data_IF_970309809920
#
_entry.id   IF_970309809920
#
_cell.length_a   1.000
_cell.length_b   1.000
_cell.length_c   1.000
_cell.angle_alpha   90.00
_cell.angle_beta   90.00
_cell.angle_gamma   90.00
#
_symmetry.space_group_name_H-M   'P 1'
#
loop_
_entity.id
_entity.type
_entity.pdbx_description
1 polymer ?
#
# COMPACT_ATOMS: atom_id res chain seq x y z
N UNK A 1 1.91 1.46 -22.42
CA UNK A 1 1.36 2.35 -21.21
C UNK A 1 0.44 1.95 -20.36
N UNK A 2 -0.23 0.57 -20.57
CA UNK A 2 -1.00 -0.46 -19.94
C UNK A 2 -0.01 -1.26 -19.31
N UNK A 3 1.13 -1.45 -19.28
CA UNK A 3 2.22 -2.53 -18.37
C UNK A 3 2.44 -1.63 -17.27
N UNK A 4 2.79 -0.54 -17.65
CA UNK A 4 3.16 0.45 -16.37
C UNK A 4 2.36 0.44 -15.33
N UNK A 5 1.37 0.29 -15.41
CA UNK A 5 -0.09 0.73 -14.65
C UNK A 5 -0.40 -0.16 -13.98
N UNK A 6 -0.38 -2.04 -14.41
CA UNK A 6 -0.18 -3.05 -14.15
C UNK A 6 1.08 -3.29 -13.03
N UNK A 7 1.79 -2.92 -13.43
CA UNK A 7 2.96 -3.08 -12.30
C UNK A 7 2.79 -2.11 -11.07
N UNK A 8 2.63 -0.73 -11.34
CA UNK A 8 2.31 -0.39 -10.26
C UNK A 8 0.59 -0.44 -8.85
N UNK A 9 0.01 -0.99 -9.52
CA UNK A 9 -1.41 -1.59 -8.96
C UNK A 9 -0.67 -2.96 -8.33
N UNK A 10 -0.07 -3.79 -9.02
CA UNK A 10 0.90 -4.79 -8.13
C UNK A 10 1.85 -4.52 -6.77
N UNK A 11 2.62 -3.63 -6.88
CA UNK A 11 3.13 -2.98 -6.27
C UNK A 11 2.20 -2.27 -5.33
N UNK A 12 1.33 -1.93 -5.04
CA UNK A 12 0.45 -0.97 -4.30
C UNK A 12 -0.70 -2.18 -3.51
N UNK A 13 -0.55 -3.49 -3.83
CA UNK A 13 -1.27 -4.50 -3.61
C UNK A 13 -0.29 -4.98 -2.59
N UNK A 14 0.79 -5.56 -2.72
CA UNK A 14 1.79 -5.75 -2.01
C UNK A 14 2.12 -4.76 -0.91
N UNK A 15 2.40 -4.06 -0.93
CA UNK A 15 2.31 -2.99 0.12
C UNK A 15 1.14 -3.11 1.19
N UNK A 16 -0.02 -2.98 0.25
CA UNK A 16 -1.05 -2.97 1.45
C UNK A 16 -1.23 -4.35 2.14
N UNK A 17 -0.98 -5.42 1.36
CA UNK A 17 -1.07 -6.91 1.86
C UNK A 17 -0.55 -6.93 3.17
N UNK A 18 0.77 -6.06 3.13
CA UNK A 18 2.26 -6.44 3.73
C UNK A 18 1.96 -5.48 4.77
N UNK A 19 1.28 -3.75 4.85
CA UNK A 19 1.05 -3.57 5.70
C UNK A 19 -0.48 -3.71 6.96
N UNK A 20 -1.11 -4.16 6.17
CA UNK A 20 -2.18 -4.99 6.55
C UNK A 20 -2.05 -6.50 7.22
N UNK A 21 -1.23 -6.92 7.07
CA UNK A 21 -0.31 -8.32 7.84
C UNK A 21 0.29 -7.41 8.73
N UNK A 22 1.32 -6.73 9.26
CA UNK A 22 1.28 -5.67 9.98
C UNK A 22 0.54 -5.39 11.20
N UNK A 23 -0.04 -4.99 10.40
CA UNK A 23 -1.23 -4.36 11.51
C UNK A 23 -2.32 -5.56 12.28
N UNK A 24 -2.29 -6.57 11.99
CA UNK A 24 -3.02 -7.72 12.04
C UNK A 24 -2.29 -8.38 12.75
N UNK A 25 -0.98 -8.49 12.85
CA UNK A 25 0.16 -9.56 13.86
C UNK A 25 0.46 -8.57 14.86
N UNK A 26 0.24 -6.86 14.64
CA UNK A 26 0.50 -6.02 15.85
C UNK A 26 -0.75 -5.87 17.04
N UNK A 27 -1.77 -6.25 16.48
CA UNK A 27 -3.12 -7.07 17.19
C UNK A 27 -2.51 -8.50 17.99
N UNK A 28 -2.26 -9.71 17.10
CA UNK A 28 -2.28 -10.81 17.36
C UNK A 28 -0.99 -10.67 19.02
N UNK A 29 -0.01 -10.17 18.37
CA UNK A 29 1.14 -10.06 18.92
C UNK A 29 1.41 -9.41 20.19
N UNK A 30 0.66 -8.30 20.19
CA UNK A 30 0.37 -7.18 21.15
C UNK A 30 2.25 -6.78 21.28
N UNK A 31 2.47 -6.59 22.70
CA UNK A 31 3.68 -6.18 22.76
C UNK A 31 5.17 -7.00 22.60
N UNK A 32 4.84 -8.04 22.47
CA UNK A 32 5.60 -9.06 21.84
C UNK A 32 6.06 -9.02 20.00
N UNK A 33 5.14 -8.05 19.39
CA UNK A 33 5.70 -8.08 18.37
C UNK A 33 6.91 -7.99 17.51
N UNK A 34 8.05 -7.41 18.62
CA UNK A 34 9.20 -6.88 17.90
C UNK A 34 9.94 -8.42 18.33
N UNK A 35 9.82 -9.19 18.97
CA UNK A 35 10.53 -10.69 18.63
C UNK A 35 10.04 -11.56 16.78
N UNK A 36 8.71 -11.53 16.85
CA UNK A 36 8.21 -11.91 15.72
C UNK A 36 9.00 -11.95 14.52
N UNK A 37 9.49 -12.72 13.90
CA UNK A 37 10.34 -12.28 12.62
C UNK A 37 9.03 -12.37 11.62
N UNK A 38 7.92 -12.21 11.42
CA UNK A 38 6.98 -12.25 10.10
C UNK A 38 6.80 -10.86 10.66
N UNK A 39 6.67 -10.37 11.85
CA UNK A 39 6.22 -8.70 12.14
C UNK A 39 7.80 -7.94 11.33
N UNK A 40 8.88 -8.83 11.78
CA UNK A 40 10.01 -7.71 11.17
C UNK A 40 10.03 -7.54 9.39
N UNK A 41 9.90 -8.84 9.27
CA UNK A 41 9.73 -9.14 7.20
C UNK A 41 8.61 -7.51 6.88
N UNK A 42 7.40 -8.01 7.47
CA UNK A 42 6.50 -7.10 6.98
C UNK A 42 7.21 -6.12 7.13
N UNK A 43 7.57 -5.31 8.02
CA UNK A 43 7.94 -3.93 8.86
C UNK A 43 9.28 -3.46 7.76
N UNK A 44 9.79 -4.65 7.38
CA UNK A 44 10.98 -4.26 6.33
C UNK A 44 10.40 -3.86 4.99
N UNK A 45 9.39 -4.68 4.66
CA UNK A 45 8.44 -4.54 3.20
C UNK A 45 7.79 -3.08 3.42
N UNK A 46 6.82 -2.96 4.74
CA UNK A 46 6.45 -1.85 4.59
C UNK A 46 6.99 -0.43 4.92
N UNK A 47 8.32 -0.45 5.93
CA UNK A 47 9.24 0.85 5.79
C UNK A 47 9.20 1.69 4.78
N UNK A 48 9.66 1.22 3.64
CA UNK A 48 9.67 2.52 2.68
C UNK A 48 8.40 3.55 2.18
N UNK A 49 6.76 2.67 2.13
CA UNK A 49 5.79 3.01 1.88
C UNK A 49 5.11 4.16 3.17
N UNK A 50 5.48 3.64 4.47
CA UNK A 50 5.69 4.81 5.69
C UNK A 50 6.29 5.42 5.66
N UNK A 51 7.34 5.71 4.63
CA UNK A 51 8.45 6.78 4.64
C UNK A 51 7.98 7.82 3.60
N UNK A 52 7.43 7.31 2.40
CA UNK A 52 7.16 8.03 1.37
C UNK A 52 5.74 8.90 1.99
N UNK A 53 4.77 7.78 3.25
CA UNK A 53 3.50 8.59 2.91
C UNK A 53 4.22 9.83 4.77
N UNK A 54 4.99 9.58 5.31
CA UNK A 54 5.36 10.30 5.67
C UNK A 54 5.88 11.85 5.28
N UNK A 55 6.11 11.71 3.95
CA UNK A 55 7.02 12.97 3.27
C UNK A 55 5.74 13.79 3.12
N UNK A 56 4.71 12.90 2.27
CA UNK A 56 3.24 13.46 2.30
C UNK A 56 2.71 14.06 3.41
N UNK A 57 2.79 13.43 4.42
CA UNK A 57 1.65 13.86 5.56
C UNK A 57 2.69 14.76 6.60
N UNK A 58 1.96 15.60 7.06
CA UNK A 58 2.21 16.66 7.91
C UNK A 58 2.74 16.41 9.57
N UNK A 59 3.91 16.76 10.06
CA UNK A 59 4.08 16.22 11.02
C UNK A 59 3.03 16.18 12.69
N UNK A 60 1.85 16.45 12.17
CA UNK A 60 0.71 16.84 13.25
C UNK A 60 0.45 15.01 13.58
N UNK A 61 0.57 13.84 12.47
CA UNK A 61 -0.07 12.34 12.73
C UNK A 61 1.22 12.34 13.68
N UNK A 62 0.75 11.35 14.94
CA UNK A 62 1.16 10.69 15.86
C UNK A 62 2.10 9.72 15.09
N UNK A 63 3.33 9.30 15.67
CA UNK A 63 4.25 8.27 15.12
C UNK A 63 3.45 7.09 15.17
N UNK A 64 2.67 6.54 15.64
CA UNK A 64 1.84 5.28 15.75
C UNK A 64 0.81 5.11 14.66
N UNK A 65 -0.21 6.11 14.12
CA UNK A 65 -0.82 6.04 13.33
C UNK A 65 -0.34 5.98 11.57
N UNK A 66 0.74 6.69 11.88
CA UNK A 66 1.45 7.11 10.03
C UNK A 66 1.55 5.33 9.52
N UNK A 67 1.31 4.53 9.81
CA UNK A 67 1.40 3.14 9.01
C UNK A 67 0.10 2.87 8.24
N UNK A 68 -1.00 3.44 9.17
CA UNK A 68 -2.61 3.39 8.80
C UNK A 68 -2.89 4.28 7.87
N UNK A 69 -2.15 5.76 7.94
CA UNK A 69 -2.25 6.61 6.88
C UNK A 69 -1.52 6.31 5.45
N UNK A 70 -0.77 5.23 5.73
CA UNK A 70 0.24 4.57 4.61
C UNK A 70 -0.75 4.20 3.84
N UNK A 71 -1.36 2.97 4.57
CA UNK A 71 -2.36 1.91 3.91
C UNK A 71 -3.14 2.79 3.25
N UNK A 72 -4.17 3.95 3.92
CA UNK A 72 -5.23 4.71 3.40
C UNK A 72 -4.70 5.07 2.06
N UNK A 73 -3.22 6.16 1.90
CA UNK A 73 -2.37 6.64 0.96
C UNK A 73 -2.25 5.52 -0.42
N UNK A 74 -1.56 4.35 -0.01
CA UNK A 74 -1.74 3.33 -0.93
C UNK A 74 -3.33 2.62 -1.42
N UNK A 75 -3.69 3.07 -0.42
CA UNK A 75 -5.30 2.57 -0.98
C UNK A 75 -5.72 3.65 -2.02
N UNK A 76 -5.87 4.69 -2.21
CA UNK A 76 -6.44 5.60 -2.95
C UNK A 76 -5.77 5.86 -4.46
N UNK A 77 -4.46 5.36 -3.67
CA UNK A 77 -3.48 5.33 -5.11
C UNK A 77 -3.84 4.45 -6.16
N UNK A 78 -4.10 3.00 -5.40
CA UNK A 78 -4.35 1.80 -6.05
C UNK A 78 -5.89 2.14 -6.97
N UNK A 79 -6.83 2.34 -6.04
CA UNK A 79 -8.11 3.20 -6.29
C UNK A 79 -7.93 3.90 -7.90
N UNK A 80 -6.84 4.71 -7.70
CA UNK A 80 -7.04 5.80 -9.07
C UNK A 80 -6.40 5.22 -10.10
N UNK A 81 -5.78 4.45 -9.75
CA UNK A 81 -5.29 3.75 -10.97
C UNK A 81 -5.96 2.21 -11.65
N UNK A 82 -6.49 1.76 -10.87
CA UNK A 82 -7.52 0.79 -11.44
C UNK A 82 -9.01 1.74 -11.80
N UNK A 83 -9.51 2.85 -11.56
CA UNK A 83 -10.00 3.84 -12.30
C UNK A 83 -9.69 4.33 -14.00
N UNK A 84 -8.13 4.55 -13.91
CA UNK A 84 -7.66 5.05 -14.96
C UNK A 84 -7.40 4.27 -15.97
N UNK A 85 -6.95 3.21 -15.34
CA UNK A 85 -7.22 1.84 -16.28
C UNK A 85 -8.42 1.48 -16.90
N UNK A 86 -9.32 1.47 -16.13
CA UNK A 86 -10.77 1.34 -16.56
C UNK A 86 -11.24 2.30 -17.62
N UNK A 87 -11.03 3.57 -16.88
CA UNK A 87 -11.49 4.51 -18.19
C UNK A 87 -10.44 4.52 -19.60
N UNK A 88 -9.22 4.06 -19.48
CA UNK A 88 -8.60 4.02 -20.80
C UNK A 88 -9.07 2.86 -21.69
N UNK A 89 -9.07 1.92 -20.64
CA UNK A 89 -9.82 0.46 -21.51
C UNK A 89 -10.98 0.91 -22.55
N UNK A 90 -12.21 1.55 -21.49
CA UNK A 90 -13.61 2.03 -21.74
C UNK A 90 -13.24 2.84 -23.79
N UNK A 91 -11.83 3.75 -23.12
CA UNK A 91 -11.79 5.20 -24.64
C UNK A 91 -11.02 4.21 -25.64
N UNK A 92 -10.73 3.16 -25.81
CA UNK A 92 -9.33 2.61 -26.40
C UNK A 92 -10.44 1.55 -27.35
N UNK A 93 -11.61 0.76 -26.43
CA UNK A 93 -12.14 -0.62 -26.65
C UNK A 93 -11.58 -1.66 -25.87
N UNK A 94 -12.70 -2.64 -25.28
CA UNK A 94 -12.05 -3.49 -24.54
C UNK A 94 -11.46 -4.83 -25.26
N UNK A 95 -11.22 -4.82 -26.35
CA UNK A 95 -10.34 -5.74 -27.28
C UNK A 95 -9.49 -5.23 -27.04
N UNK A 96 -8.56 -4.22 -27.36
CA UNK A 96 -7.36 -3.83 -27.01
C UNK A 96 -6.58 -3.61 -25.86
N UNK A 97 -7.44 -3.97 -24.63
CA UNK A 97 -7.23 -3.70 -23.43
C UNK A 97 -6.28 -4.78 -23.15
N UNK A 98 -5.31 -5.12 -23.26
CA UNK A 98 -4.20 -6.06 -22.45
C UNK A 98 -3.36 -5.43 -21.72
#
# INVERSE_FOLDING_TARGET
MLTASLYIKLIAEIALLALLGQWILGLLAGARRHQNFFYQVLAVIGRPFVRVARFITPRLVLDQHVPLVAFLLLFFVWVAVTLYRIQTCLRIGVELCK
#
